data_IF_597421242130
#
_entry.id   IF_597421242130
#
_cell.length_a   1.000
_cell.length_b   1.000
_cell.length_c   1.000
_cell.angle_alpha   90.00
_cell.angle_beta   90.00
_cell.angle_gamma   90.00
#
_symmetry.space_group_name_H-M   'P 1'
#
loop_
_entity.id
_entity.type
_entity.pdbx_description
1 polymer ?
#
# COMPACT_ATOMS: atom_id res chain seq x y z
N UNK A 1 23.96 -7.20 16.01
CA UNK A 1 25.43 -6.63 15.98
C UNK A 1 25.34 -5.86 17.10
N UNK A 2 26.69 -6.11 18.04
CA UNK A 2 26.67 -5.70 18.26
C UNK A 2 27.87 -4.20 18.08
N UNK A 3 27.77 -3.17 18.58
CA UNK A 3 28.57 -2.16 18.24
C UNK A 3 28.06 -0.80 18.93
N UNK A 4 29.70 -0.08 19.18
CA UNK A 4 29.79 1.23 20.00
C UNK A 4 28.66 2.24 19.66
N UNK A 5 27.75 2.66 20.12
CA UNK A 5 26.65 3.75 19.62
C UNK A 5 27.44 4.96 18.58
N UNK A 6 28.44 5.30 18.95
CA UNK A 6 29.25 6.54 18.58
C UNK A 6 29.42 5.66 17.00
N UNK A 7 29.48 4.42 17.09
CA UNK A 7 29.51 4.31 15.63
C UNK A 7 28.22 3.99 14.73
N UNK A 8 27.40 3.20 15.30
CA UNK A 8 26.14 3.18 14.71
C UNK A 8 26.03 4.03 13.40
N UNK A 9 25.79 5.32 13.54
CA UNK A 9 25.86 6.42 12.28
C UNK A 9 26.45 6.39 11.17
N UNK A 10 27.94 5.79 11.38
CA UNK A 10 29.14 5.82 10.17
C UNK A 10 28.59 4.07 9.77
N UNK A 11 28.17 3.40 10.70
CA UNK A 11 27.69 1.90 10.04
C UNK A 11 26.09 2.75 8.68
N UNK A 12 25.48 2.55 8.88
CA UNK A 12 24.15 3.25 8.49
C UNK A 12 24.90 3.74 6.93
N UNK A 13 25.94 4.62 7.27
CA UNK A 13 25.92 4.94 5.71
C UNK A 13 27.18 4.37 5.09
N UNK A 14 27.77 3.73 5.98
CA UNK A 14 28.20 2.39 4.80
C UNK A 14 27.55 1.31 4.17
N UNK A 15 26.30 1.20 4.88
CA UNK A 15 25.52 -0.16 4.55
C UNK A 15 24.62 0.95 3.43
N UNK A 16 24.14 2.08 3.70
CA UNK A 16 24.17 3.13 2.26
C UNK A 16 24.64 3.21 1.00
N UNK A 17 25.82 2.88 1.38
CA UNK A 17 26.54 2.34 -0.06
C UNK A 17 26.45 1.38 -0.88
N UNK A 18 26.41 0.14 -0.48
CA UNK A 18 26.20 -1.15 -0.57
C UNK A 18 24.57 -1.97 -0.86
N UNK A 19 23.68 -1.17 0.09
CA UNK A 19 22.14 -1.90 -0.16
C UNK A 19 21.10 -0.91 0.36
N UNK A 20 20.05 -1.37 0.01
CA UNK A 20 18.83 -0.87 0.51
C UNK A 20 17.92 -1.16 1.06
N UNK A 21 16.69 -0.43 1.77
CA UNK A 21 15.52 -0.98 2.59
C UNK A 21 16.58 -1.36 3.99
N UNK A 22 18.09 -0.24 4.41
CA UNK A 22 18.53 -0.32 5.91
C UNK A 22 17.64 -0.24 7.08
N UNK A 23 17.16 -1.44 7.55
CA UNK A 23 16.64 -0.64 8.88
C UNK A 23 18.13 -0.96 10.03
N UNK A 24 18.30 -0.33 11.07
CA UNK A 24 19.17 -0.34 12.06
C UNK A 24 18.51 -0.33 13.69
N UNK A 25 17.93 -0.67 14.13
CA UNK A 25 17.08 -0.12 15.53
C UNK A 25 17.47 -1.29 16.42
N UNK A 26 18.24 -0.42 18.18
CA UNK A 26 18.29 -1.03 19.06
C UNK A 26 19.18 0.78 19.60
N UNK A 27 19.91 0.20 20.31
CA UNK A 27 20.36 0.83 21.63
C UNK A 27 21.13 0.10 22.93
N UNK A 28 22.14 0.69 23.63
CA UNK A 28 23.33 0.55 24.26
C UNK A 28 24.18 -0.87 23.77
N UNK A 29 24.79 -0.39 23.30
CA UNK A 29 25.50 -1.17 22.01
C UNK A 29 24.70 -2.20 21.20
N UNK A 30 23.79 -2.85 21.44
CA UNK A 30 23.22 -3.78 20.91
C UNK A 30 21.97 -3.54 19.81
N UNK A 31 22.44 -3.93 18.42
CA UNK A 31 20.98 -3.35 17.29
C UNK A 31 21.00 -4.73 16.74
N UNK A 32 19.38 -4.83 16.09
CA UNK A 32 18.83 -5.31 14.91
C UNK A 32 19.23 -4.93 13.79
N UNK A 33 19.63 -5.49 12.84
CA UNK A 33 19.84 -4.95 11.93
C UNK A 33 19.54 -5.69 10.28
N UNK A 34 19.33 -4.61 9.44
CA UNK A 34 18.73 -5.31 8.35
C UNK A 34 18.97 -4.83 7.15
N UNK A 35 19.76 -4.92 5.81
CA UNK A 35 19.68 -4.60 4.32
C UNK A 35 19.74 -5.30 3.34
N UNK A 36 18.70 -5.25 2.52
CA UNK A 36 18.73 -5.66 1.05
C UNK A 36 19.89 -5.60 0.33
N UNK A 37 20.96 -6.11 -0.09
CA UNK A 37 21.91 -6.13 -0.72
C UNK A 37 22.51 -7.32 -1.31
N UNK A 38 23.11 -7.27 -2.76
CA UNK A 38 23.40 -7.89 -3.51
C UNK A 38 25.37 -8.35 -3.07
N UNK A 39 25.50 -7.70 -2.16
CA UNK A 39 27.07 -7.79 -1.55
C UNK A 39 26.95 -8.48 0.19
N UNK A 40 26.82 -9.64 0.02
CA UNK A 40 25.78 -9.91 0.71
C UNK A 40 27.77 -9.87 2.31
N UNK A 41 28.76 -10.56 1.15
CA UNK A 41 30.46 -9.86 2.14
C UNK A 41 30.85 -8.64 2.61
N UNK A 42 30.39 -7.73 1.49
CA UNK A 42 30.74 -6.22 2.08
C UNK A 42 29.60 -6.21 3.40
N UNK A 43 28.25 -6.59 3.07
CA UNK A 43 27.04 -6.01 4.31
C UNK A 43 27.80 -6.63 5.56
N UNK A 44 28.71 -7.66 5.79
CA UNK A 44 28.32 -8.29 7.15
C UNK A 44 29.88 -7.83 7.47
N UNK A 45 30.92 -7.69 6.25
CA UNK A 45 32.06 -7.09 6.47
C UNK A 45 32.39 -5.31 7.51
N UNK A 46 31.47 -4.52 7.27
CA UNK A 46 31.25 -3.35 7.28
C UNK A 46 31.01 -3.13 8.77
N UNK A 47 30.36 -3.65 9.63
CA UNK A 47 30.18 -3.27 10.76
C UNK A 47 31.67 -3.83 11.50
N UNK A 48 32.13 -4.72 11.03
CA UNK A 48 33.32 -5.55 11.83
C UNK A 48 34.72 -4.56 11.79
N UNK A 49 34.47 -4.09 10.43
CA UNK A 49 35.84 -2.81 10.11
C UNK A 49 35.38 -1.64 10.81
N UNK A 50 34.38 -1.33 11.55
CA UNK A 50 34.29 -0.40 12.74
C UNK A 50 34.12 -0.91 14.25
N UNK A 51 34.93 -2.42 14.09
CA UNK A 51 35.15 -3.04 15.18
C UNK A 51 33.42 -3.63 16.04
N UNK A 52 32.57 -3.47 15.33
CA UNK A 52 31.51 -4.28 15.95
C UNK A 52 31.66 -5.91 15.62
N UNK A 53 30.39 -6.41 16.18
CA UNK A 53 30.41 -7.42 16.39
C UNK A 53 29.08 -8.56 15.98
N UNK A 54 29.09 -8.71 14.26
CA UNK A 54 27.51 -9.43 14.05
C UNK A 54 27.34 -10.79 14.73
N UNK A 55 25.84 -11.00 15.19
CA UNK A 55 25.53 -12.27 15.50
C UNK A 55 24.46 -12.83 14.76
N UNK A 56 23.85 -13.45 14.73
CA UNK A 56 22.35 -14.49 14.48
C UNK A 56 22.53 -14.19 13.15
N UNK A 57 23.76 -14.26 12.09
CA UNK A 57 23.80 -13.54 10.77
C UNK A 57 22.46 -14.40 10.22
N UNK A 58 21.33 -13.41 9.43
CA UNK A 58 20.40 -14.33 8.44
C UNK A 58 21.20 -14.20 7.15
N UNK A 59 21.05 -14.76 6.21
CA UNK A 59 20.95 -14.27 4.96
C UNK A 59 20.10 -14.95 4.22
N UNK A 60 19.22 -14.50 3.55
CA UNK A 60 18.08 -15.33 2.41
C UNK A 60 17.95 -14.78 1.09
N UNK A 61 18.33 -15.59 0.52
CA UNK A 61 17.62 -14.62 -1.04
C UNK A 61 16.33 -14.71 -1.18
N UNK A 62 15.80 -13.33 -1.63
CA UNK A 62 14.78 -13.18 -1.97
C UNK A 62 13.78 -13.17 -3.06
N UNK A 63 14.61 -14.03 -3.48
CA UNK A 63 13.98 -14.50 -4.92
C UNK A 63 13.06 -16.04 -4.40
N UNK A 64 14.36 -16.68 -3.67
CA UNK A 64 13.80 -17.52 -3.02
C UNK A 64 12.56 -18.14 -1.93
N UNK A 65 12.92 -16.78 -1.04
CA UNK A 65 11.81 -16.42 -0.21
C UNK A 65 10.00 -16.11 -0.90
N UNK A 66 10.69 -15.38 -1.77
CA UNK A 66 9.71 -15.12 -2.55
C UNK A 66 8.85 -16.43 -3.44
N UNK A 67 9.47 -17.60 -3.82
CA UNK A 67 8.88 -18.29 -4.56
C UNK A 67 8.74 -19.28 -3.29
N UNK A 68 9.11 -19.37 -2.19
CA UNK A 68 8.78 -20.41 -1.15
C UNK A 68 7.68 -19.61 -0.63
N UNK A 69 7.08 -18.28 -0.48
CA UNK A 69 5.84 -17.67 -0.26
C UNK A 69 4.69 -18.10 -1.22
N UNK A 70 5.65 -17.97 -2.60
CA UNK A 70 4.77 -18.18 -3.59
C UNK A 70 4.02 -19.50 -3.76
N UNK A 71 4.63 -20.15 -3.49
CA UNK A 71 4.53 -22.14 -3.19
C UNK A 71 3.58 -22.12 -1.98
N UNK A 72 3.77 -21.82 -0.57
CA UNK A 72 2.92 -21.81 0.27
C UNK A 72 1.38 -20.97 0.34
N UNK A 73 1.62 -20.13 -0.62
CA UNK A 73 0.02 -19.28 -0.54
C UNK A 73 -0.66 -20.21 -1.84
N UNK A 74 -0.14 -20.59 -2.98
CA UNK A 74 -0.38 -21.94 -4.03
C UNK A 74 -1.56 -22.98 -3.19
N UNK A 75 -0.54 -22.95 -2.20
CA UNK A 75 -1.23 -24.39 -1.29
C UNK A 75 -2.69 -23.67 -0.34
N UNK A 76 -2.43 -22.68 -0.09
CA UNK A 76 -3.36 -22.01 0.95
C UNK A 76 -4.59 -20.94 0.42
N UNK A 77 -4.72 -21.52 -0.65
CA UNK A 77 -5.47 -19.67 -1.30
C UNK A 77 -6.37 -20.71 -2.74
N UNK A 78 -5.84 -21.46 -3.66
CA UNK A 78 -6.41 -22.28 -4.71
C UNK A 78 -5.65 -21.36 -6.05
N UNK A 79 -5.14 -21.63 -6.78
CA UNK A 79 -4.24 -21.07 -7.67
C UNK A 79 -4.94 -19.71 -7.92
N UNK A 80 -4.24 -18.65 -8.22
CA UNK A 80 -4.26 -17.12 -8.22
C UNK A 80 -5.33 -17.26 -9.34
N UNK A 81 -6.37 -16.88 -9.18
CA UNK A 81 -7.57 -16.45 -10.00
C UNK A 81 -7.29 -14.52 -10.40
N UNK A 82 -6.04 -14.53 -11.01
CA UNK A 82 -6.10 -13.25 -12.02
C UNK A 82 -7.30 -13.19 -12.70
N UNK A 83 -8.11 -12.59 -12.60
CA UNK A 83 -9.49 -12.20 -13.00
C UNK A 83 -9.56 -11.22 -14.08
N UNK A 84 -9.00 -11.52 -15.29
CA UNK A 84 -9.06 -11.00 -16.91
C UNK A 84 -10.12 -11.47 -17.18
N UNK A 85 -11.06 -10.27 -17.08
CA UNK A 85 -12.11 -9.88 -17.72
C UNK A 85 -12.18 -9.59 -19.15
N UNK A 86 -12.94 -10.16 -20.32
CA UNK A 86 -12.53 -10.42 -21.45
C UNK A 86 -13.26 -9.29 -22.00
N UNK A 87 -12.91 -7.71 -21.99
CA UNK A 87 -13.14 -6.98 -22.04
C UNK A 87 -13.00 -5.84 -23.40
N UNK A 88 -14.23 -5.29 -24.11
CA UNK A 88 -13.54 -4.89 -25.12
C UNK A 88 -12.30 -4.41 -25.39
N UNK A 89 -12.20 -4.87 -26.48
CA UNK A 89 -10.25 -3.67 -27.35
C UNK A 89 -10.82 -2.00 -26.80
N UNK A 90 -9.25 -1.81 -26.22
CA UNK A 90 -9.35 -0.30 -25.57
C UNK A 90 -8.37 0.04 -25.99
N UNK A 91 -8.31 1.33 -26.22
CA UNK A 91 -6.75 2.13 -26.51
C UNK A 91 -5.50 1.97 -25.85
N UNK A 92 -6.14 2.04 -24.39
CA UNK A 92 -5.64 2.05 -23.02
C UNK A 92 -6.44 1.13 -22.16
N UNK A 93 -5.49 -0.02 -21.51
CA UNK A 93 -5.67 -0.63 -20.38
C UNK A 93 -5.64 -0.03 -18.94
N UNK A 94 -6.28 -0.97 -18.16
CA UNK A 94 -5.87 -0.35 -16.67
C UNK A 94 -5.88 -1.88 -16.15
N UNK A 95 -4.47 -1.89 -15.44
CA UNK A 95 -4.07 -2.93 -14.46
C UNK A 95 -4.02 -2.17 -12.65
N UNK A 96 -4.92 -2.91 -12.39
CA UNK A 96 -4.50 -1.95 -10.61
C UNK A 96 -4.17 -3.45 -9.24
N UNK A 97 -3.29 -3.00 -8.72
CA UNK A 97 -3.37 -3.89 -7.60
C UNK A 97 -4.18 -3.85 -6.57
N UNK A 98 -4.69 -4.85 -5.95
CA UNK A 98 -5.75 -5.21 -4.68
C UNK A 98 -5.72 -5.89 -4.04
N UNK A 99 -6.34 -5.71 -2.58
CA UNK A 99 -6.12 -6.94 -1.60
C UNK A 99 -7.73 -6.82 -1.40
N UNK A 100 -8.73 -7.79 -1.45
CA UNK A 100 -10.30 -8.23 -0.78
C UNK A 100 -10.77 -8.09 -2.31
N UNK A 101 -11.77 -8.79 -2.00
CA UNK A 101 -12.65 -9.53 -3.70
C UNK A 101 -13.95 -8.74 -3.46
N UNK A 102 -14.21 -7.95 -2.88
CA UNK A 102 -14.97 -6.56 -2.84
C UNK A 102 -14.27 -5.56 -3.55
N UNK A 103 -12.88 -5.18 -3.61
CA UNK A 103 -12.32 -4.15 -4.43
C UNK A 103 -11.98 -4.97 -5.64
N UNK A 104 -12.07 -5.58 -5.82
CA UNK A 104 -11.82 -6.42 -6.87
C UNK A 104 -12.92 -6.40 -8.02
N UNK A 105 -13.76 -6.42 -7.10
CA UNK A 105 -15.77 -6.53 -8.14
C UNK A 105 -15.72 -4.62 -8.52
N UNK A 106 -15.38 -3.75 -7.47
CA UNK A 106 -15.48 -2.50 -7.73
C UNK A 106 -14.74 -2.37 -8.52
N UNK A 107 -13.43 -2.55 -8.86
CA UNK A 107 -12.45 -2.01 -9.65
C UNK A 107 -12.93 -2.80 -11.28
N UNK A 108 -13.43 -4.06 -11.25
CA UNK A 108 -14.02 -4.53 -12.74
C UNK A 108 -15.05 -3.57 -12.80
N UNK A 109 -16.45 -3.24 -12.30
CA UNK A 109 -17.40 -2.37 -12.76
C UNK A 109 -16.96 -0.89 -12.86
N UNK A 110 -15.86 -0.34 -12.39
CA UNK A 110 -14.94 0.89 -13.07
C UNK A 110 -14.28 0.47 -13.81
N UNK A 111 -14.32 -0.48 -14.75
CA UNK A 111 -13.38 -0.88 -16.17
C UNK A 111 -11.90 -1.13 -15.95
N UNK A 112 -11.74 -1.41 -14.78
CA UNK A 112 -10.29 -2.36 -14.56
C UNK A 112 -10.35 -3.66 -15.39
N UNK A 113 -8.97 -3.73 -15.98
CA UNK A 113 -9.05 -4.86 -17.03
C UNK A 113 -8.17 -5.84 -16.75
N UNK A 114 -7.51 -5.95 -15.83
CA UNK A 114 -6.97 -6.76 -15.09
C UNK A 114 -6.70 -6.45 -13.22
N UNK A 115 -6.88 -7.26 -12.47
CA UNK A 115 -6.77 -7.25 -11.15
C UNK A 115 -5.29 -8.22 -10.37
N UNK A 116 -4.48 -7.20 -9.99
CA UNK A 116 -3.37 -8.69 -9.55
C UNK A 116 -3.32 -8.51 -8.05
N UNK A 117 -3.19 -9.48 -7.07
CA UNK A 117 -3.52 -9.30 -6.04
C UNK A 117 -2.33 -9.10 -5.18
N UNK A 118 -2.81 -7.84 -4.42
CA UNK A 118 -1.24 -7.55 -3.20
C UNK A 118 -1.97 -6.29 -2.61
N UNK A 119 -0.99 -5.86 -1.74
CA UNK A 119 -1.23 -5.09 -0.70
C UNK A 119 -0.28 -4.95 0.19
N UNK A 120 -0.85 -4.42 1.63
CA UNK A 120 0.29 -4.46 2.26
C UNK A 120 1.37 -4.90 3.46
N UNK A 121 0.57 -6.22 2.59
CA UNK A 121 1.24 -7.44 2.86
C UNK A 121 2.13 -8.37 2.54
N UNK A 122 1.68 -7.49 1.06
CA UNK A 122 1.53 -8.54 -0.05
C UNK A 122 1.68 -8.02 -1.23
N UNK A 123 3.55 -7.84 -1.90
CA UNK A 123 4.19 -7.07 -2.80
C UNK A 123 3.86 -7.96 -4.11
N UNK A 124 3.17 -7.79 -5.48
CA UNK A 124 3.42 -8.46 -6.37
C UNK A 124 5.29 -8.19 -6.98
N UNK A 125 5.13 -9.25 -7.43
CA UNK A 125 6.94 -9.01 -8.22
C UNK A 125 6.48 -8.59 -9.40
N UNK A 126 7.46 -7.84 -9.89
CA UNK A 126 7.99 -7.16 -11.16
C UNK A 126 7.25 -8.14 -12.30
N UNK A 127 7.33 -9.47 -11.87
CA UNK A 127 7.15 -10.42 -13.38
C UNK A 127 5.34 -11.06 -13.48
N UNK A 128 4.73 -10.67 -11.87
CA UNK A 128 3.55 -10.60 -11.94
C UNK A 128 2.90 -9.42 -12.69
N UNK A 129 3.16 -8.14 -12.35
CA UNK A 129 2.73 -7.07 -12.92
C UNK A 129 3.22 -7.04 -14.71
N UNK A 130 4.09 -7.37 -14.70
CA UNK A 130 4.43 -7.51 -16.31
C UNK A 130 3.24 -8.68 -17.08
N UNK A 131 3.12 -9.72 -16.52
CA UNK A 131 2.40 -11.15 -17.20
C UNK A 131 1.03 -10.39 -17.40
N UNK A 132 0.78 -9.27 -16.10
CA UNK A 132 -0.90 -8.97 -16.15
C UNK A 132 -0.54 -8.19 -17.18
N UNK A 133 0.12 -6.91 -17.51
CA UNK A 133 0.20 -6.08 -18.46
C UNK A 133 0.40 -6.92 -20.11
N UNK A 134 1.28 -7.81 -20.20
CA UNK A 134 1.23 -8.79 -21.55
C UNK A 134 0.14 -9.29 -21.92
N UNK A 135 -1.21 -9.62 -20.84
CA UNK A 135 -1.91 -10.16 -20.74
C UNK A 135 -3.18 -9.20 -21.35
N UNK A 136 -3.17 -7.74 -21.44
CA UNK A 136 -4.40 -6.98 -21.83
C UNK A 136 -4.44 -6.72 -23.47
N UNK A 137 -5.82 -6.90 -23.93
CA UNK A 137 -5.37 -6.51 -25.05
C UNK A 137 -5.92 -5.24 -25.47
N UNK A 138 -5.11 -4.53 -25.25
CA UNK A 138 -4.18 -3.32 -25.48
C UNK A 138 -2.73 -2.82 -25.87
N UNK A 139 -2.37 -1.92 -26.73
CA UNK A 139 -0.95 -1.72 -26.51
C UNK A 139 0.00 -0.74 -25.83
N UNK A 140 -1.32 -0.15 -25.10
CA UNK A 140 -0.95 0.97 -24.00
C UNK A 140 -1.70 0.56 -22.33
N UNK A 141 -0.93 0.48 -21.67
CA UNK A 141 -1.73 0.28 -20.28
C UNK A 141 -1.32 1.36 -19.14
N UNK A 142 -2.19 1.73 -18.27
CA UNK A 142 -1.87 2.32 -17.12
C UNK A 142 -1.98 1.24 -16.17
N UNK A 143 -0.94 1.68 -15.18
CA UNK A 143 -0.99 0.36 -13.57
C UNK A 143 -1.61 1.39 -12.34
N UNK A 144 -1.99 0.89 -11.53
CA UNK A 144 -2.88 1.40 -10.65
C UNK A 144 -1.92 0.85 -9.11
N UNK A 145 -0.38 0.80 -8.64
CA UNK A 145 -0.09 0.10 -7.37
C UNK A 145 -0.63 -0.16 -6.31
N UNK A 146 -1.73 1.27 -5.74
CA UNK A 146 -2.29 1.56 -4.89
C UNK A 146 -1.44 0.93 -3.33
N UNK A 147 0.14 1.09 -3.77
CA UNK A 147 0.60 1.23 -2.24
C UNK A 147 2.37 2.08 -2.49
N UNK A 148 2.44 2.49 -1.72
CA UNK A 148 3.84 3.44 -2.07
C UNK A 148 5.09 2.24 -2.11
N UNK A 149 4.69 0.71 -1.60
CA UNK A 149 6.06 0.12 -1.72
C UNK A 149 5.64 -0.75 -2.89
N UNK A 150 4.99 -0.66 -3.67
CA UNK A 150 4.52 -1.39 -5.05
C UNK A 150 4.79 -0.22 -6.29
N UNK A 151 4.92 1.00 -6.21
CA UNK A 151 5.26 1.90 -7.47
C UNK A 151 6.31 1.98 -7.75
N UNK A 152 7.74 1.55 -6.71
CA UNK A 152 9.29 1.19 -7.51
C UNK A 152 8.96 -0.31 -8.45
N UNK A 153 8.15 -1.34 -7.97
CA UNK A 153 7.99 -2.55 -8.75
C UNK A 153 7.50 -2.17 -9.99
N UNK A 154 5.71 -1.36 -10.18
CA UNK A 154 5.45 -1.20 -11.28
C UNK A 154 5.93 -0.15 -12.22
N UNK A 155 7.28 0.68 -11.94
CA UNK A 155 7.85 1.49 -12.79
C UNK A 155 8.79 0.52 -13.22
N UNK A 156 9.33 -0.69 -12.85
CA UNK A 156 10.18 -1.55 -13.52
C UNK A 156 9.40 -2.01 -14.75
N UNK A 157 8.26 -2.04 -14.91
CA UNK A 157 7.37 -2.89 -16.18
C UNK A 157 7.54 -2.03 -17.55
N UNK A 158 7.52 -0.91 -17.75
CA UNK A 158 7.92 -0.33 -18.58
C UNK A 158 9.04 -0.68 -19.57
N UNK A 159 10.35 -0.91 -18.73
CA UNK A 159 11.48 -1.00 -19.91
C UNK A 159 11.62 -2.70 -19.95
N UNK A 160 10.61 -3.67 -19.63
CA UNK A 160 10.54 -4.83 -19.49
C UNK A 160 9.31 -5.22 -21.03
N UNK A 161 8.60 -4.70 -21.26
CA UNK A 161 7.44 -4.45 -22.25
C UNK A 161 8.07 -3.72 -23.53
N UNK A 162 6.71 -4.43 -24.31
CA UNK A 162 7.09 -3.22 -25.53
C UNK A 162 5.58 -2.28 -25.78
N UNK A 163 4.44 -2.21 -24.53
CA UNK A 163 3.57 -1.82 -24.66
C UNK A 163 4.07 -0.23 -23.85
N UNK A 164 3.10 0.68 -24.30
CA UNK A 164 3.67 1.77 -23.47
C UNK A 164 2.91 1.74 -21.97
N UNK A 165 3.57 1.82 -21.04
CA UNK A 165 3.05 1.58 -19.65
C UNK A 165 3.44 3.17 -18.88
N UNK A 166 2.29 3.48 -18.39
CA UNK A 166 2.45 4.72 -17.83
C UNK A 166 1.83 3.98 -15.94
N UNK A 167 2.53 4.39 -14.76
CA UNK A 167 2.50 3.98 -13.73
C UNK A 167 1.70 5.39 -13.05
N UNK A 168 0.75 5.49 -12.48
CA UNK A 168 -0.26 5.96 -11.97
C UNK A 168 0.00 5.94 -10.31
N UNK A 169 0.86 6.67 -9.55
CA UNK A 169 1.65 6.61 -8.46
C UNK A 169 0.67 6.56 -6.71
N UNK A 170 -0.65 6.01 -7.50
CA UNK A 170 -1.59 5.91 -6.30
C UNK A 170 -1.16 5.05 -5.21
N UNK A 171 -1.18 5.40 -3.89
CA UNK A 171 -0.82 4.30 -2.87
C UNK A 171 -2.09 4.21 -1.86
N UNK A 172 -3.20 4.30 -2.75
CA UNK A 172 -4.51 3.82 -1.46
C UNK A 172 -5.71 2.88 -2.57
N UNK A 173 -6.63 2.52 -1.90
CA UNK A 173 -7.57 2.40 -2.79
C UNK A 173 -8.89 3.49 -3.03
N UNK A 174 -9.04 4.52 -1.77
CA UNK A 174 -9.73 5.65 -2.56
C UNK A 174 -9.16 6.39 -3.21
N UNK A 175 -7.96 6.62 -3.08
CA UNK A 175 -6.95 7.10 -4.52
C UNK A 175 -7.21 6.48 -5.75
N UNK A 176 -6.93 5.14 -5.73
CA UNK A 176 -7.31 4.54 -7.12
C UNK A 176 -8.85 4.42 -7.69
N UNK A 177 -9.95 4.49 -6.75
CA UNK A 177 -11.02 4.85 -6.92
C UNK A 177 -11.37 6.37 -7.87
N UNK A 178 -10.90 7.24 -7.27
CA UNK A 178 -10.78 8.91 -8.10
C UNK A 178 -9.92 8.67 -9.04
N UNK A 179 -8.89 8.06 -9.21
CA UNK A 179 -8.24 7.76 -10.83
C UNK A 179 -9.37 6.96 -11.23
N UNK A 180 -10.28 6.06 -11.07
CA UNK A 180 -10.84 5.19 -12.20
C UNK A 180 -11.80 6.13 -12.50
N UNK A 181 -12.35 7.00 -11.75
CA UNK A 181 -13.42 8.36 -12.43
C UNK A 181 -12.59 8.82 -13.51
N UNK A 182 -11.56 9.20 -13.54
CA UNK A 182 -11.11 9.88 -14.34
C UNK A 182 -10.61 9.28 -16.03
N UNK A 183 -10.59 8.11 -15.24
CA UNK A 183 -10.10 7.16 -16.80
C UNK A 183 -11.04 7.07 -17.90
N UNK A 184 -10.26 7.31 -19.17
CA UNK A 184 -10.52 7.77 -20.40
C UNK A 184 -10.20 6.33 -21.57
N UNK A 185 -11.35 4.91 -21.88
CA UNK A 185 -10.72 3.71 -22.34
C UNK A 185 -10.28 4.26 -23.75
N UNK A 186 -10.96 5.21 -24.65
CA UNK A 186 -10.57 5.65 -25.49
C UNK A 186 -9.08 6.58 -25.90
N UNK A 187 -8.63 7.10 -24.71
CA UNK A 187 -7.79 8.02 -24.39
C UNK A 187 -6.20 7.35 -24.43
N UNK A 188 -5.34 8.05 -24.95
CA UNK A 188 -3.69 7.33 -24.77
C UNK A 188 -3.69 7.09 -23.22
N UNK A 189 -2.22 6.42 -23.18
CA UNK A 189 -1.57 6.04 -21.68
C UNK A 189 -1.27 7.17 -20.97
N UNK A 190 -0.48 8.34 -21.62
CA UNK A 190 -0.23 9.56 -21.28
C UNK A 190 -1.45 10.51 -20.53
N UNK A 191 -2.68 10.87 -21.67
CA UNK A 191 -3.55 11.48 -20.84
C UNK A 191 -4.16 10.76 -19.84
N UNK A 192 -4.66 9.77 -19.92
CA UNK A 192 -5.55 8.87 -18.68
C UNK A 192 -4.06 9.26 -17.61
N UNK A 193 -2.68 8.81 -17.50
CA UNK A 193 -1.38 9.07 -16.38
C UNK A 193 -1.93 10.10 -15.91
N UNK A 194 -1.86 11.35 -17.08
CA UNK A 194 -1.95 12.54 -15.85
C UNK A 194 -3.36 12.84 -15.73
N UNK A 195 -4.53 12.58 -16.09
CA UNK A 195 -6.00 13.12 -15.60
C UNK A 195 -6.20 11.86 -14.30
N UNK A 196 -5.61 10.23 -14.51
CA UNK A 196 -5.69 9.45 -13.17
C UNK A 196 -4.89 10.44 -11.37
N UNK A 197 -3.83 10.71 -12.24
CA UNK A 197 -2.85 11.33 -11.16
C UNK A 197 -3.37 12.30 -10.56
N UNK A 198 -3.97 13.16 -11.27
CA UNK A 198 -4.33 14.42 -11.15
C UNK A 198 -5.73 14.30 -10.06
N UNK A 199 -6.36 13.45 -10.13
CA UNK A 199 -7.66 12.52 -9.52
C UNK A 199 -7.36 12.22 -8.08
N UNK A 200 -6.39 11.25 -8.34
CA UNK A 200 -5.57 10.76 -7.29
C UNK A 200 -5.15 11.76 -5.94
N UNK A 201 -4.36 12.41 -6.79
CA UNK A 201 -3.86 13.66 -5.40
C UNK A 201 -4.67 14.59 -4.78
N UNK A 202 -6.14 14.80 -5.52
CA UNK A 202 -7.10 15.48 -4.82
C UNK A 202 -7.86 15.01 -3.92
N UNK A 203 -7.39 13.55 -3.39
CA UNK A 203 -8.01 12.05 -2.57
C UNK A 203 -7.16 13.13 -0.74
N UNK A 204 -8.24 12.93 0.26
CA UNK A 204 -7.39 12.62 1.15
C UNK A 204 -7.12 11.22 1.53
N UNK A 205 -6.40 10.50 2.24
CA UNK A 205 -7.16 9.36 2.52
C UNK A 205 -6.68 9.05 3.90
N UNK A 206 -7.62 8.37 4.66
CA UNK A 206 -7.36 7.68 5.76
C UNK A 206 -7.44 6.04 6.45
N UNK A 207 -6.97 5.51 7.25
CA UNK A 207 -6.91 4.28 7.41
C UNK A 207 -7.39 4.34 8.93
N UNK A 208 -8.20 3.10 9.21
CA UNK A 208 -7.95 2.67 10.60
C UNK A 208 -7.54 1.17 10.52
N UNK A 209 -6.70 1.05 11.69
CA UNK A 209 -5.70 -0.30 11.59
C UNK A 209 -5.50 -0.40 12.90
N UNK A 210 -4.93 -1.66 13.52
CA UNK A 210 -4.62 -1.65 14.97
C UNK A 210 -3.42 -2.10 14.92
N UNK A 211 -2.63 -1.20 15.80
CA UNK A 211 -0.82 -1.15 15.76
C UNK A 211 -0.42 -2.43 16.20
N UNK A 212 0.55 -2.92 15.66
CA UNK A 212 1.23 -3.64 15.92
C UNK A 212 2.67 -4.20 16.82
N UNK A 213 3.02 -2.78 17.18
CA UNK A 213 3.98 -2.57 18.13
C UNK A 213 4.04 -1.46 19.20
N UNK A 214 4.25 -1.29 20.28
CA UNK A 214 4.55 0.46 21.15
C UNK A 214 5.62 1.01 20.21
N UNK A 215 4.67 2.40 19.96
CA UNK A 215 5.57 3.47 19.77
C UNK A 215 5.09 4.63 19.96
N UNK A 216 5.99 6.18 20.02
CA UNK A 216 5.32 7.15 20.29
C UNK A 216 5.57 7.77 19.02
N UNK A 217 4.08 8.69 18.82
CA UNK A 217 3.89 9.55 17.73
C UNK A 217 3.42 10.81 18.22
N UNK A 218 2.90 11.88 17.34
CA UNK A 218 2.78 13.19 17.53
C UNK A 218 1.19 13.14 18.08
N UNK A 219 0.60 11.66 18.21
CA UNK A 219 -0.62 11.76 18.83
C UNK A 219 -0.69 11.11 19.37
N UNK A 220 0.49 10.64 20.10
CA UNK A 220 0.54 10.30 21.80
C UNK A 220 1.59 8.54 21.58
N UNK A 221 1.05 8.30 22.72
CA UNK A 221 2.37 6.90 22.84
C UNK A 221 0.80 6.04 22.57
N UNK A 222 1.45 5.10 21.85
CA UNK A 222 0.37 4.00 20.92
C UNK A 222 1.14 2.62 21.75
N UNK A 223 0.08 1.75 22.26
CA UNK A 223 0.42 0.48 22.25
C UNK A 223 0.01 -0.44 21.58
N UNK A 224 1.20 -1.40 21.24
CA UNK A 224 0.28 -2.89 20.49
C UNK A 224 -1.07 -3.13 20.55
N UNK A 225 -1.29 -3.31 19.93
CA UNK A 225 -3.15 -3.74 20.17
C UNK A 225 -4.30 -2.32 20.21
N UNK A 226 -3.70 -1.41 20.32
CA UNK A 226 -4.29 -0.18 20.08
C UNK A 226 -4.91 0.14 18.31
N UNK A 227 -6.35 0.76 18.51
CA UNK A 227 -7.01 1.08 17.70
C UNK A 227 -6.14 2.32 16.91
N UNK A 228 -5.75 2.81 16.21
CA UNK A 228 -4.88 3.71 15.29
C UNK A 228 -5.55 4.26 14.01
N UNK A 229 -5.80 5.74 13.78
CA UNK A 229 -6.35 6.22 12.35
C UNK A 229 -4.73 6.95 12.33
N UNK A 230 -4.49 6.69 10.84
CA UNK A 230 -3.35 6.90 9.94
C UNK A 230 -4.42 8.04 9.06
N UNK A 231 -3.04 9.11 8.52
CA UNK A 231 -3.61 9.55 7.17
C UNK A 231 -2.08 9.79 6.56
N UNK A 232 -1.98 9.72 5.45
CA UNK A 232 -1.24 9.79 4.54
C UNK A 232 -0.21 11.35 4.69
N UNK A 233 0.96 11.31 5.30
CA UNK A 233 1.54 12.30 4.85
C UNK A 233 2.00 13.05 6.81
N UNK A 234 0.90 12.59 7.50
CA UNK A 234 0.43 12.70 8.72
C UNK A 234 1.03 12.18 9.87
N UNK A 235 0.44 10.48 9.34
CA UNK A 235 1.37 9.75 10.33
C UNK A 235 -0.02 9.34 10.64
N UNK A 236 0.09 9.09 12.41
CA UNK A 236 -0.98 8.29 13.45
C UNK A 236 -1.92 9.81 13.97
N UNK A 237 -2.69 9.99 13.19
CA UNK A 237 -3.83 11.41 13.71
C UNK A 237 -4.67 10.84 15.19
N UNK A 238 -4.84 9.68 15.13
CA UNK A 238 -5.97 9.31 15.98
C UNK A 238 -5.71 7.46 16.95
N UNK A 239 -5.53 7.78 17.85
CA UNK A 239 -5.54 6.94 19.01
C UNK A 239 -6.98 6.47 19.75
N UNK A 240 -7.81 5.57 19.71
CA UNK A 240 -8.87 5.08 20.40
C UNK A 240 -9.29 3.73 20.89
N UNK A 241 -9.96 3.47 21.73
CA UNK A 241 -9.94 2.02 22.83
C UNK A 241 -11.08 1.26 21.68
N UNK A 242 -11.79 1.76 20.35
CA UNK A 242 -12.01 1.15 19.82
C UNK A 242 -12.53 1.85 18.17
N UNK A 243 -12.34 1.13 17.32
CA UNK A 243 -12.90 1.60 15.84
C UNK A 243 -13.69 2.49 15.63
N UNK A 244 -15.08 2.62 16.27
CA UNK A 244 -15.73 4.07 16.50
C UNK A 244 -15.43 5.25 16.43
N UNK A 245 -14.93 5.11 17.75
CA UNK A 245 -14.09 6.61 18.12
C UNK A 245 -12.96 7.37 17.12
N UNK A 246 -12.37 5.69 17.04
CA UNK A 246 -11.13 6.31 15.73
C UNK A 246 -11.25 6.46 14.67
N UNK A 247 -12.81 6.19 13.95
CA UNK A 247 -12.70 6.64 13.02
C UNK A 247 -13.17 8.30 12.89
N UNK A 248 -14.23 8.35 13.86
CA UNK A 248 -14.82 10.02 14.16
C UNK A 248 -13.85 10.97 14.76
N UNK A 249 -12.82 10.70 15.22
CA UNK A 249 -11.67 11.12 15.47
C UNK A 249 -10.54 11.64 14.36
N UNK A 250 -10.47 10.41 13.31
CA UNK A 250 -9.61 10.59 11.97
C UNK A 250 -11.15 11.57 11.19
N UNK A 251 -12.14 11.55 11.32
CA UNK A 251 -12.51 11.85 10.24
C UNK A 251 -13.04 13.29 10.48
N UNK A 252 -12.82 13.53 11.75
CA UNK A 252 -12.83 15.23 12.30
C UNK A 252 -11.31 15.80 11.68
N UNK A 253 -10.19 15.25 11.64
CA UNK A 253 -8.83 15.68 10.95
C UNK A 253 -8.98 15.75 9.50
N UNK A 254 -9.76 15.19 8.62
CA UNK A 254 -9.71 15.13 7.13
C UNK A 254 -10.70 15.51 6.49
N UNK A 255 -11.85 15.72 6.99
CA UNK A 255 -13.08 16.33 6.67
C UNK A 255 -13.27 17.88 6.67
N UNK A 256 -12.50 18.61 5.71
CA UNK A 256 -12.81 19.94 6.07
C UNK A 256 -13.59 20.79 5.02
N UNK A 257 -14.14 22.01 5.56
CA UNK A 257 -14.85 22.70 4.70
C UNK A 257 -15.64 22.95 3.33
N UNK A 258 -14.09 22.16 2.61
CA UNK A 258 -14.23 21.72 1.28
C UNK A 258 -14.58 20.51 0.26
N UNK A 259 -14.79 19.88 1.27
CA UNK A 259 -14.84 17.95 0.89
C UNK A 259 -16.64 18.44 0.50
N UNK A 260 -16.91 17.28 -0.38
CA UNK A 260 -18.16 16.91 -0.79
C UNK A 260 -18.22 15.58 -0.76
N UNK A 261 -18.01 14.65 -0.92
CA UNK A 261 -17.75 13.18 -0.74
C UNK A 261 -16.46 12.58 0.02
N UNK A 262 -17.27 11.44 1.19
CA UNK A 262 -16.52 10.72 1.87
C UNK A 262 -16.93 9.44 1.07
N UNK A 263 -15.82 8.48 0.93
CA UNK A 263 -15.92 7.10 0.57
C UNK A 263 -15.39 6.30 1.68
N UNK A 264 -16.23 5.02 2.13
CA UNK A 264 -16.24 4.77 3.30
C UNK A 264 -15.89 3.37 2.40
N UNK A 265 -14.78 2.34 2.65
CA UNK A 265 -14.47 1.06 1.75
C UNK A 265 -14.35 0.24 3.03
N UNK A 266 -15.31 -1.11 3.79
CA UNK A 266 -15.71 -1.57 4.45
C UNK A 266 -14.91 -3.04 4.30
N UNK A 267 -13.55 -3.02 5.25
CA UNK A 267 -12.90 -4.39 5.61
C UNK A 267 -13.34 -5.37 6.08
N UNK A 268 -12.66 -6.40 5.73
CA UNK A 268 -12.92 -7.69 6.55
C UNK A 268 -13.56 -7.83 8.46
N UNK A 269 -12.70 -7.45 8.47
CA UNK A 269 -12.90 -6.92 10.55
C UNK A 269 -14.09 -5.76 11.10
N UNK A 270 -14.43 -5.42 10.19
CA UNK A 270 -15.98 -4.53 10.49
C UNK A 270 -17.16 -4.80 10.54
N UNK A 271 -17.55 -3.88 11.37
CA UNK A 271 -18.68 -4.79 11.83
C UNK A 271 -20.10 -4.33 10.85
N UNK A 272 -21.38 -4.52 10.41
CA UNK A 272 -22.59 -3.25 9.97
C UNK A 272 -22.93 -2.34 11.41
N UNK A 273 -23.01 -3.07 12.44
CA UNK A 273 -23.23 -2.13 13.29
C UNK A 273 -22.68 -0.60 13.32
N UNK A 274 -21.29 -0.66 13.30
CA UNK A 274 -20.12 0.15 13.74
C UNK A 274 -20.01 1.17 12.29
N UNK A 275 -20.23 0.26 11.16
CA UNK A 275 -20.47 1.04 9.65
C UNK A 275 -21.92 2.07 9.47
N UNK A 276 -22.42 1.63 10.29
CA UNK A 276 -24.17 2.06 10.04
C UNK A 276 -23.89 3.42 11.53
N UNK A 277 -23.10 3.47 12.36
CA UNK A 277 -22.70 4.28 13.47
C UNK A 277 -22.00 5.20 13.02
N UNK A 278 -20.93 4.77 11.92
CA UNK A 278 -19.97 5.49 11.01
C UNK A 278 -20.63 6.90 10.33
N UNK A 279 -21.51 6.14 9.71
CA UNK A 279 -22.87 6.92 8.42
C UNK A 279 -23.02 8.03 9.03
N UNK A 280 -24.21 7.27 9.94
CA UNK A 280 -25.35 8.59 11.22
C UNK A 280 -24.61 9.44 11.65
N UNK A 281 -23.28 9.12 12.14
CA UNK A 281 -22.05 10.28 12.70
C UNK A 281 -22.13 11.59 11.69
N UNK A 282 -20.86 10.67 10.88
CA UNK A 282 -20.52 11.88 9.36
C UNK A 282 -21.83 12.12 8.75
N UNK A 283 -22.82 12.20 8.89
CA UNK A 283 -24.28 12.56 8.23
C UNK A 283 -24.53 13.75 9.52
N UNK A 284 -24.53 13.43 10.56
CA UNK A 284 -24.90 14.72 11.27
C UNK A 284 -23.75 15.58 11.70
N UNK A 285 -22.56 15.16 11.41
CA UNK A 285 -21.53 16.43 11.68
C UNK A 285 -20.82 16.94 10.46
N UNK A 286 -21.13 16.66 8.95
CA UNK A 286 -20.96 16.71 7.98
C UNK A 286 -21.56 16.78 7.01
N UNK A 287 -22.78 17.63 7.54
CA UNK A 287 -24.38 17.19 6.57
C UNK A 287 -24.41 17.53 5.10
N UNK A 288 -22.69 18.58 4.69
CA UNK A 288 -22.75 18.87 3.33
C UNK A 288 -21.76 17.90 2.54
N UNK A 289 -21.37 16.94 2.98
CA UNK A 289 -20.45 15.74 2.60
C UNK A 289 -21.18 14.12 2.01
N UNK A 290 -21.57 14.22 1.31
CA UNK A 290 -22.23 12.82 0.99
C UNK A 290 -21.38 11.31 1.25
N UNK A 291 -21.76 10.75 1.78
CA UNK A 291 -21.74 9.71 2.07
C UNK A 291 -21.27 8.11 0.81
N UNK A 292 -20.86 7.77 0.84
CA UNK A 292 -20.58 6.53 -0.08
C UNK A 292 -19.88 4.95 0.54
N UNK A 293 -20.90 4.02 0.60
CA UNK A 293 -20.00 2.39 1.71
C UNK A 293 -19.93 2.00 0.59
N UNK A 294 -18.89 1.03 0.29
CA UNK A 294 -18.37 -0.16 -0.38
C UNK A 294 -17.50 -1.16 -0.32
N UNK A 295 -18.12 -1.90 -0.23
CA UNK A 295 -17.39 -3.46 0.56
C UNK A 295 -16.36 -3.93 0.15
N UNK A 296 -15.60 -3.10 0.85
CA UNK A 296 -14.07 -3.63 0.14
C UNK A 296 -13.28 -4.90 -0.02
N UNK A 297 -13.56 -5.75 1.83
CA UNK A 297 -13.04 -7.08 1.54
C UNK A 297 -11.64 -6.90 2.35
N UNK A 298 -10.98 -6.18 2.58
CA UNK A 298 -9.87 -5.64 2.05
C UNK A 298 -9.39 -6.55 3.78
N UNK A 299 -8.35 -7.01 4.12
CA UNK A 299 -7.77 -7.30 5.58
C UNK A 299 -6.82 -6.39 6.47
N UNK A 300 -6.87 -6.20 7.76
CA UNK A 300 -5.95 -5.51 8.34
C UNK A 300 -6.69 -4.45 8.71
N UNK A 301 -7.25 -3.63 7.42
CA UNK A 301 -7.67 -2.17 7.49
C UNK A 301 -9.76 -2.24 7.88
N UNK A 302 -10.02 -2.24 9.16
CA UNK A 302 -11.86 -2.12 8.78
C UNK A 302 -12.33 -1.43 7.86
N UNK A 303 -11.66 0.23 8.20
CA UNK A 303 -11.92 0.92 7.06
C UNK A 303 -10.92 1.72 6.37
N UNK A 304 -11.60 1.93 5.42
CA UNK A 304 -10.58 2.96 4.77
C UNK A 304 -11.56 3.65 4.18
N UNK A 305 -11.11 5.38 4.33
CA UNK A 305 -11.39 6.61 3.97
C UNK A 305 -11.15 7.16 3.09
N UNK A 306 -11.75 7.47 1.68
CA UNK A 306 -11.54 8.87 0.73
C UNK A 306 -12.23 10.01 0.94
N UNK A 307 -11.83 10.89 1.21
CA UNK A 307 -12.51 12.38 1.31
C UNK A 307 -11.85 13.53 0.07
N UNK A 308 -12.99 13.72 -0.81
CA UNK A 308 -12.75 14.39 -1.88
C UNK A 308 -13.29 15.61 -1.89
#
# INVERSE_FOLDING_TARGET
>A
LEIDDSKSREFKLKWGEIGDSIVVVGGDGLYNCHVHTNDIGAAIEAPILLGGRPHQIRVTDLFEEVAEEHEKREAQIGAPTSNYTALPAVTCAVVAVASGDGIAEIFGNLGVHGVVTGGQTLNPSTQELLDAVEHMNASQVVILPNNKNIIPVAQQVDALTKKDVRVVPTCSMPEALAALVAYDPAASAEHNGTAMAKAAAAVVTGEITTAVRDTKTDAGAVKAGDTIGLVRGDGVVAIAPDVFECATALLKHIVTDNRELLTIIVGVDATADTTERIVAWAGEHFPAVASEVHRGGQPLYPYLFGVE
#
